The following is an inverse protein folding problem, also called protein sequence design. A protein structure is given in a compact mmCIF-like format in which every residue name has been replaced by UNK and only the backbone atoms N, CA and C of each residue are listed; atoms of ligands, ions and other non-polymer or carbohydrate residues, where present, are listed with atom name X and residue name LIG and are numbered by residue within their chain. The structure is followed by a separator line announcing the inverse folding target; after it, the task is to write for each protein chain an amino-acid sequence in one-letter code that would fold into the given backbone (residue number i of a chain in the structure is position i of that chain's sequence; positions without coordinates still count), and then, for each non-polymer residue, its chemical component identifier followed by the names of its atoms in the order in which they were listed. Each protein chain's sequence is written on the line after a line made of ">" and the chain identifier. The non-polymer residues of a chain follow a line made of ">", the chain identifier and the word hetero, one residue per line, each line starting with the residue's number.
data_IF_794385801420
#
_entry.id   IF_794385801420
#
_cell.length_a   1.000
_cell.length_b   1.000
_cell.length_c   1.000
_cell.angle_alpha   90.00
_cell.angle_beta   90.00
_cell.angle_gamma   90.00
#
_symmetry.space_group_name_H-M   'P 1'
#
loop_
_entity.id
_entity.type
_entity.pdbx_description
1 polymer ?
#
# COMPACT_ATOMS: atom_id res chain seq x y z
N UNK A 1 -32.17 -7.09 18.66
CA UNK A 1 -31.03 -8.01 17.62
C UNK A 1 -31.56 -7.63 16.42
N UNK A 2 -30.91 -5.99 15.64
CA UNK A 2 -30.87 -6.72 14.24
C UNK A 2 -30.45 -7.73 13.52
N UNK A 3 -30.71 -8.09 12.46
CA UNK A 3 -30.14 -9.05 11.88
C UNK A 3 -28.93 -8.50 10.95
N UNK A 4 -27.68 -8.98 11.44
CA UNK A 4 -26.27 -8.55 10.75
C UNK A 4 -26.01 -8.67 9.49
N UNK A 5 -26.07 -7.98 8.55
CA UNK A 5 -25.93 -7.96 6.99
C UNK A 5 -24.84 -8.39 6.61
N UNK A 6 -24.96 -9.75 6.32
CA UNK A 6 -24.14 -10.37 5.84
C UNK A 6 -23.95 -9.91 4.38
N UNK A 7 -25.03 -9.02 3.96
CA UNK A 7 -25.28 -8.89 1.77
C UNK A 7 -24.28 -8.72 1.30
N UNK A 8 -23.45 -7.37 1.63
CA UNK A 8 -22.12 -6.69 0.95
C UNK A 8 -20.94 -8.19 0.99
N UNK A 9 -20.64 -8.71 2.15
CA UNK A 9 -19.61 -9.71 1.99
C UNK A 9 -20.24 -10.55 0.96
N UNK A 10 -21.50 -11.27 1.28
CA UNK A 10 -21.30 -12.51 0.81
C UNK A 10 -21.14 -12.22 -0.90
N UNK A 11 -22.19 -10.72 -1.52
CA UNK A 11 -21.47 -10.70 -2.49
C UNK A 11 -20.28 -10.39 -3.01
N UNK A 12 -19.32 -9.60 -1.77
CA UNK A 12 -17.94 -9.74 -2.90
C UNK A 12 -17.34 -11.22 -3.03
N UNK A 13 -17.80 -12.45 -2.20
CA UNK A 13 -17.20 -13.41 -2.15
C UNK A 13 -17.66 -14.29 -3.36
N UNK A 14 -19.23 -14.18 -3.73
CA UNK A 14 -19.78 -15.01 -4.57
C UNK A 14 -19.97 -14.33 -5.98
N UNK A 15 -20.42 -12.87 -6.09
CA UNK A 15 -21.01 -12.65 -7.25
C UNK A 15 -20.49 -11.09 -7.67
N UNK A 16 -19.40 -11.03 -7.42
CA UNK A 16 -19.04 -9.51 -8.04
C UNK A 16 -17.22 -10.07 -7.98
N UNK A 17 -16.57 -9.46 -9.31
CA UNK A 17 -15.10 -9.30 -9.40
C UNK A 17 -14.70 -8.48 -7.95
N UNK A 18 -13.67 -8.61 -7.26
CA UNK A 18 -12.83 -8.06 -6.19
C UNK A 18 -11.32 -7.38 -7.53
N UNK A 19 -11.19 -6.08 -7.13
CA UNK A 19 -9.94 -5.74 -8.00
C UNK A 19 -9.31 -5.36 -6.31
N UNK A 20 -8.15 -5.49 -5.73
CA UNK A 20 -7.50 -5.00 -4.66
C UNK A 20 -6.02 -4.21 -5.29
N UNK A 21 -6.10 -2.55 -5.02
CA UNK A 21 -5.04 -1.67 -5.26
C UNK A 21 -4.55 -1.72 -4.14
N UNK A 22 -3.20 -1.71 -4.19
CA UNK A 22 -2.41 -1.13 -3.23
C UNK A 22 -1.68 -0.45 -3.03
N UNK A 23 -1.14 0.47 -2.73
CA UNK A 23 -0.07 1.82 -2.87
C UNK A 23 1.22 1.89 -2.12
N UNK A 24 2.37 2.15 -2.53
CA UNK A 24 4.13 2.24 -2.08
C UNK A 24 3.84 3.05 -0.98
N UNK A 25 5.27 2.86 -0.05
CA UNK A 25 5.73 3.37 1.15
C UNK A 25 6.25 2.47 1.96
N UNK A 26 7.06 1.26 1.16
CA UNK A 26 8.37 0.88 2.34
C UNK A 26 7.85 0.64 3.48
N UNK A 27 8.03 0.76 4.41
CA UNK A 27 7.83 0.25 6.03
C UNK A 27 6.39 0.12 6.19
N UNK A 28 5.29 1.49 5.97
CA UNK A 28 4.42 1.42 6.15
C UNK A 28 3.38 0.70 5.37
N UNK A 29 3.84 -0.48 4.34
CA UNK A 29 3.23 -1.66 4.20
C UNK A 29 3.09 -2.49 4.92
N UNK A 30 3.16 -2.20 6.03
CA UNK A 30 2.67 -3.44 7.04
C UNK A 30 1.47 -3.12 7.05
N UNK A 31 0.44 -1.74 6.88
CA UNK A 31 -0.80 -1.24 6.82
C UNK A 31 -1.17 -2.28 5.89
N UNK A 32 -0.94 -2.10 4.98
CA UNK A 32 -1.16 -3.39 3.86
C UNK A 32 -1.80 -4.38 4.22
N UNK A 33 -0.47 -5.30 4.86
CA UNK A 33 -0.81 -6.68 5.29
C UNK A 33 -1.52 -6.43 6.33
N UNK A 34 -1.34 -5.93 7.26
CA UNK A 34 -3.01 -5.95 8.03
C UNK A 34 -4.10 -5.81 7.97
N UNK A 35 -4.08 -4.73 6.38
CA UNK A 35 -5.54 -4.56 5.56
C UNK A 35 -6.04 -6.25 5.03
N UNK A 36 -5.31 -6.80 4.19
CA UNK A 36 -5.22 -8.11 3.77
C UNK A 36 -5.80 -8.70 4.64
N UNK A 37 -5.13 -8.45 5.84
CA UNK A 37 -5.54 -9.81 7.07
C UNK A 37 -7.15 -10.19 7.00
N UNK A 38 -8.09 -9.51 7.29
CA UNK A 38 -10.17 -10.06 7.47
C UNK A 38 -9.82 -10.44 5.93
N UNK A 39 -9.50 -9.72 4.68
CA UNK A 39 -9.76 -10.70 3.11
C UNK A 39 -9.20 -12.35 3.55
N UNK A 40 -8.16 -12.13 3.50
CA UNK A 40 -7.72 -13.69 3.57
C UNK A 40 -8.11 -14.63 4.67
N UNK A 41 -8.65 -14.44 5.67
CA UNK A 41 -9.31 -14.65 6.88
C UNK A 41 -10.52 -15.28 6.80
N UNK A 42 -11.65 -14.44 5.68
CA UNK A 42 -12.52 -14.78 5.49
C UNK A 42 -13.16 -15.25 4.32
N UNK A 43 -11.63 -16.05 3.47
CA UNK A 43 -11.67 -16.38 1.86
C UNK A 43 -12.03 -15.19 0.79
N UNK A 44 -12.07 -14.27 0.81
CA UNK A 44 -12.35 -13.36 0.22
C UNK A 44 -10.87 -12.98 -0.65
N UNK A 45 -11.01 -13.33 -1.88
CA UNK A 45 -9.68 -13.68 -2.60
C UNK A 45 -10.31 -12.55 -3.64
N UNK A 46 -9.29 -11.74 -4.17
CA UNK A 46 -9.46 -10.66 -5.44
C UNK A 46 -8.65 -11.36 -6.52
N UNK A 47 -9.91 -11.16 -7.95
CA UNK A 47 -9.48 -12.22 -8.94
C UNK A 47 -8.06 -11.15 -9.57
N UNK A 48 -8.25 -9.53 -9.47
CA UNK A 48 -6.84 -8.71 -9.91
C UNK A 48 -6.10 -8.32 -8.20
N UNK A 49 -5.28 -7.96 -8.85
CA UNK A 49 -4.09 -6.79 -7.51
C UNK A 49 -3.35 -6.35 -8.65
N UNK A 50 -3.62 -4.74 -8.21
CA UNK A 50 -2.69 -3.85 -8.71
C UNK A 50 -1.66 -3.38 -7.62
N UNK A 51 -0.56 -3.11 -7.72
CA UNK A 51 0.06 -2.95 -6.99
C UNK A 51 1.72 -2.11 -7.58
N UNK A 52 2.11 -0.69 -6.53
CA UNK A 52 3.39 -0.31 -6.74
C UNK A 52 4.19 -0.20 -5.66
N UNK A 53 5.54 -0.49 -6.01
CA UNK A 53 6.54 -0.85 -4.63
C UNK A 53 6.15 -1.98 -3.76
N UNK A 54 6.03 -1.14 -2.52
CA UNK A 54 5.77 -2.50 -1.36
C UNK A 54 3.98 -3.06 -1.64
N UNK A 55 3.43 -2.31 -2.40
CA UNK A 55 2.23 -2.98 -2.69
C UNK A 55 2.27 -3.60 -3.81
N UNK A 56 3.22 -3.82 -4.87
CA UNK A 56 3.68 -5.04 -5.74
C UNK A 56 4.04 -6.46 -5.05
N UNK A 57 4.76 -5.99 -3.76
CA UNK A 57 5.65 -7.07 -3.13
C UNK A 57 4.71 -7.77 -2.17
N UNK A 58 3.64 -6.98 -1.48
CA UNK A 58 2.20 -7.66 -0.83
C UNK A 58 1.23 -8.31 -2.09
N UNK A 59 1.59 -7.75 -3.07
CA UNK A 59 0.44 -8.41 -4.53
C UNK A 59 1.23 -9.74 -5.00
N UNK A 60 2.35 -9.89 -5.04
CA UNK A 60 3.51 -11.24 -5.25
C UNK A 60 2.96 -12.35 -4.27
N UNK A 61 3.34 -12.28 -3.26
CA UNK A 61 3.41 -12.81 -1.75
C UNK A 61 1.70 -13.25 -1.90
N UNK A 62 0.80 -12.80 -1.85
CA UNK A 62 -0.85 -13.10 -2.05
C UNK A 62 -0.26 -13.93 -3.15
N UNK A 63 -0.67 -13.62 -4.43
CA UNK A 63 -0.82 -14.82 -5.69
C UNK A 63 0.21 -15.25 -5.66
N UNK A 64 1.00 -15.44 -5.52
CA UNK A 64 2.52 -16.84 -5.32
C UNK A 64 1.79 -18.06 -4.48
N UNK A 65 1.36 -17.93 -3.30
CA UNK A 65 1.05 -18.57 -2.79
C UNK A 65 -0.65 -19.12 -2.53
N UNK A 66 -0.40 -20.84 -1.81
CA UNK A 66 -1.57 -21.04 -1.86
C UNK A 66 -2.67 -20.32 -0.64
N UNK A 67 -3.32 -20.44 -0.96
CA UNK A 67 -4.40 -19.68 0.17
C UNK A 67 -4.52 -19.37 1.82
N UNK A 68 -3.96 -21.28 2.38
CA UNK A 68 -3.20 -21.11 3.35
C UNK A 68 -2.19 -21.02 3.95
N UNK A 69 -0.80 -20.53 2.71
CA UNK A 69 -0.07 -20.09 3.00
C UNK A 69 0.26 -18.08 3.07
N UNK A 70 -1.04 -17.55 2.31
CA UNK A 70 -0.68 -16.09 2.41
C UNK A 70 -0.16 -15.21 3.74
N UNK A 71 -1.22 -15.88 4.47
CA UNK A 71 -1.03 -14.71 5.94
C UNK A 71 -0.01 -15.17 6.61
N UNK A 72 0.61 -16.40 6.67
CA UNK A 72 1.73 -17.05 6.87
C UNK A 72 2.45 -15.98 6.32
N UNK A 73 3.16 -16.20 5.28
CA UNK A 73 4.09 -15.57 4.27
C UNK A 73 4.16 -13.92 4.26
N UNK A 74 2.77 -13.20 4.39
CA UNK A 74 3.13 -11.39 4.84
C UNK A 74 3.84 -11.48 6.21
N UNK A 75 2.89 -12.27 6.85
CA UNK A 75 3.60 -12.02 8.33
C UNK A 75 5.37 -12.59 8.60
N UNK A 76 5.70 -13.78 8.17
CA UNK A 76 7.23 -14.08 7.73
C UNK A 76 7.95 -12.92 6.91
N UNK A 77 7.28 -12.30 5.93
CA UNK A 77 7.89 -11.16 5.40
C UNK A 77 8.06 -9.92 6.29
N UNK A 78 6.81 -9.57 7.23
CA UNK A 78 7.22 -8.69 7.61
C UNK A 78 8.09 -9.02 9.49
N UNK A 79 8.16 -10.01 9.81
CA UNK A 79 8.72 -10.53 10.73
C UNK A 79 10.69 -10.45 11.18
N UNK A 80 10.76 -10.63 9.29
CA UNK A 80 12.05 -10.12 9.18
C UNK A 80 12.56 -9.16 9.15
N UNK A 81 11.24 -8.18 8.60
CA UNK A 81 11.78 -6.67 8.18
C UNK A 81 11.95 -6.14 9.64
N UNK A 82 11.38 -6.76 10.84
CA UNK A 82 11.57 -5.94 12.11
C UNK A 82 12.79 -6.45 12.55
N UNK A 83 13.48 -5.08 13.39
CA UNK A 83 14.49 -5.11 14.37
C UNK A 83 14.10 -6.12 14.99
N UNK A 84 14.85 -7.29 15.55
CA UNK A 84 15.07 -7.87 16.76
C UNK A 84 15.96 -7.10 17.66
N UNK A 85 15.29 -5.69 18.71
CA UNK A 85 16.16 -5.73 19.49
C UNK A 85 16.10 -6.34 21.17
N UNK A 86 17.09 -6.54 21.90
CA UNK A 86 16.63 -7.22 23.18
C UNK A 86 15.65 -5.76 23.96
N UNK A 87 14.67 -6.13 24.41
CA UNK A 87 13.50 -5.44 25.03
C UNK A 87 13.99 -4.85 26.04
N UNK A 88 15.10 -3.97 26.14
CA UNK A 88 15.39 -2.69 26.71
C UNK A 88 14.44 -1.50 27.51
N UNK A 89 14.21 -1.34 26.35
CA UNK A 89 13.09 0.63 26.70
C UNK A 89 11.47 0.26 27.13
N UNK A 90 11.24 1.23 28.44
CA UNK A 90 10.23 1.20 28.85
C UNK A 90 8.76 1.72 27.74
N UNK A 91 7.88 1.62 28.73
CA UNK A 91 6.57 1.98 28.24
C UNK A 91 5.96 3.24 27.93
N UNK A 92 6.71 4.13 27.91
CA UNK A 92 6.15 5.66 28.15
C UNK A 92 6.11 6.55 26.63
N UNK A 93 5.24 7.04 26.55
CA UNK A 93 5.38 7.93 24.97
C UNK A 93 6.48 8.68 24.56
N UNK A 94 7.61 9.41 25.41
CA UNK A 94 8.83 9.66 24.86
C UNK A 94 9.88 9.02 24.47
N UNK A 95 9.78 8.13 25.38
CA UNK A 95 10.66 6.71 24.96
C UNK A 95 10.13 6.09 24.24
N UNK A 96 9.34 5.76 23.49
CA UNK A 96 9.12 5.24 22.11
C UNK A 96 9.15 6.22 20.77
N UNK A 97 9.22 7.58 21.01
CA UNK A 97 9.60 8.44 19.85
C UNK A 97 11.15 8.48 19.67
N UNK A 98 11.68 8.58 20.74
CA UNK A 98 13.48 8.06 20.84
C UNK A 98 13.80 6.72 20.12
N UNK A 99 13.04 5.82 20.91
CA UNK A 99 13.06 4.68 20.14
C UNK A 99 12.92 4.16 18.76
N UNK A 100 12.03 4.78 18.43
CA UNK A 100 11.62 5.10 16.79
C UNK A 100 12.69 5.44 16.05
N UNK A 101 12.96 7.17 16.47
CA UNK A 101 13.76 7.36 15.61
C UNK A 101 15.29 6.83 15.95
N UNK A 102 15.70 6.03 16.94
CA UNK A 102 16.97 5.54 16.66
C UNK A 102 17.35 3.97 15.97
N UNK A 103 15.99 3.56 15.90
CA UNK A 103 15.10 2.58 14.93
C UNK A 103 15.72 3.17 13.44
N UNK A 104 14.98 4.25 12.86
CA UNK A 104 14.75 5.00 11.63
C UNK A 104 16.59 5.08 11.49
N UNK A 105 17.37 5.81 12.57
CA UNK A 105 18.89 6.15 12.30
C UNK A 105 19.57 4.64 11.61
N UNK A 106 19.59 3.82 12.63
CA UNK A 106 20.04 2.42 12.41
C UNK A 106 19.55 1.91 11.03
N UNK A 107 18.21 1.68 10.30
CA UNK A 107 18.00 1.71 9.09
C UNK A 107 18.35 2.15 7.98
N UNK A 108 18.76 3.26 8.44
CA UNK A 108 19.48 4.53 7.12
C UNK A 108 20.62 4.18 7.42
N UNK A 109 21.45 4.12 9.13
CA UNK A 109 23.24 4.05 8.74
C UNK A 109 23.54 2.30 7.88
N UNK A 110 22.92 0.76 8.06
CA UNK A 110 23.36 -0.23 8.44
C UNK A 110 21.54 -1.06 7.58
N UNK A 111 21.12 -0.53 6.33
CA UNK A 111 20.26 -1.21 5.86
C UNK A 111 19.35 -1.87 6.25
N UNK A 112 18.50 -2.76 5.95
CA UNK A 112 17.99 -3.73 6.64
C UNK A 112 17.97 -4.63 5.99
N UNK A 113 18.15 -5.95 6.87
CA UNK A 113 17.70 -7.43 6.87
C UNK A 113 16.77 -7.86 6.12
N UNK A 114 16.84 -8.76 5.28
CA UNK A 114 15.69 -9.04 3.84
C UNK A 114 15.36 -7.97 3.07
N UNK A 115 15.62 -7.18 3.11
CA UNK A 115 15.19 -5.67 2.26
C UNK A 115 15.88 -4.95 1.92
N UNK A 116 17.52 -4.39 2.21
CA UNK A 116 18.23 -3.75 1.55
C UNK A 116 19.43 -3.33 2.29
N UNK A 117 20.44 -3.32 1.49
CA UNK A 117 21.65 -3.24 2.52
C UNK A 117 23.08 -2.22 2.15
N UNK A 118 23.96 -2.10 2.62
CA UNK A 118 24.80 -1.25 2.01
C UNK A 118 25.52 -1.17 0.58
N UNK A 119 25.33 -0.13 -0.25
CA UNK A 119 25.88 -0.26 -1.20
C UNK A 119 27.38 0.74 -1.51
N UNK A 120 28.23 0.32 -2.00
CA UNK A 120 29.54 1.00 -2.38
C UNK A 120 30.30 1.19 -3.49
N UNK A 121 30.29 2.81 -3.63
CA UNK A 121 30.60 3.74 -3.02
C UNK A 121 29.13 4.51 -2.43
N UNK A 122 28.46 4.34 -2.78
CA UNK A 122 26.62 5.02 -2.34
C UNK A 122 26.45 6.38 -1.96
N UNK A 123 26.54 6.62 -0.32
CA UNK A 123 26.40 7.34 0.20
C UNK A 123 27.65 8.46 0.00
N UNK A 124 28.72 7.47 0.15
CA UNK A 124 30.26 8.26 -0.15
C UNK A 124 30.67 8.86 -1.37
N UNK A 125 29.53 8.18 -2.68
CA UNK A 125 29.75 9.13 -4.23
C UNK A 125 29.90 10.73 -3.49
N UNK A 126 28.81 11.25 -2.53
CA UNK A 126 28.69 12.77 -2.40
C UNK A 126 29.82 13.50 -2.29
N UNK A 127 31.42 12.43 -1.51
CA UNK A 127 32.37 13.40 -1.61
C UNK A 127 33.44 13.46 -2.50
N UNK A 128 34.04 14.36 -3.40
CA UNK A 128 34.60 14.97 -4.16
C UNK A 128 35.55 14.01 -4.76
N UNK A 129 36.38 12.89 -3.71
CA UNK A 129 37.37 12.37 -4.21
C UNK A 129 36.96 10.74 -4.10
N UNK A 130 35.19 10.38 -4.59
CA UNK A 130 35.03 9.23 -4.49
C UNK A 130 34.32 8.45 -5.66
N UNK A 131 34.09 7.75 -6.08
CA UNK A 131 33.82 7.41 -7.75
C UNK A 131 32.35 7.44 -7.80
N UNK A 132 31.35 8.15 -8.81
CA UNK A 132 30.02 8.39 -8.80
C UNK A 132 29.07 6.99 -8.88
N UNK A 133 27.87 7.25 -8.16
CA UNK A 133 26.91 6.25 -7.99
C UNK A 133 25.87 6.86 -7.93
N UNK A 134 24.93 5.95 -8.47
CA UNK A 134 23.20 6.31 -8.98
C UNK A 134 22.23 5.73 -7.81
N UNK A 135 22.70 5.62 -6.66
CA UNK A 135 22.03 5.01 -5.58
C UNK A 135 22.30 4.79 -4.21
N UNK A 136 22.02 4.99 -3.21
CA UNK A 136 22.39 5.41 -1.46
C UNK A 136 22.40 3.74 -1.09
N UNK A 137 21.77 2.77 -1.47
CA UNK A 137 21.83 1.61 -1.06
C UNK A 137 21.57 0.07 -2.20
N UNK A 138 22.22 -1.09 -1.74
CA UNK A 138 21.55 -2.01 -2.63
C UNK A 138 20.66 -2.76 -1.67
N UNK A 139 19.71 -3.10 -3.03
CA UNK A 139 18.14 -3.98 -2.50
C UNK A 139 18.26 -5.10 -3.13
N UNK A 140 19.39 -6.03 -3.67
CA UNK A 140 19.47 -7.63 -3.95
C UNK A 140 19.23 -8.17 -2.80
N UNK A 141 18.93 -7.68 -1.08
CA UNK A 141 18.29 -8.83 -0.34
C UNK A 141 17.28 -8.92 -0.40
N UNK A 142 16.14 -8.00 -1.15
CA UNK A 142 15.04 -7.87 -1.22
C UNK A 142 14.81 -9.12 -2.29
N UNK A 143 15.23 -9.12 -3.32
CA UNK A 143 15.29 -10.11 -4.11
C UNK A 143 15.46 -11.97 -3.74
N UNK A 144 16.35 -12.06 -3.09
CA UNK A 144 16.21 -13.47 -2.42
C UNK A 144 14.93 -13.73 -1.05
N UNK A 145 14.76 -12.51 -0.29
CA UNK A 145 13.39 -12.54 0.28
C UNK A 145 12.51 -13.14 -0.40
N UNK A 146 11.62 -12.40 -2.03
CA UNK A 146 10.86 -12.50 -2.97
C UNK A 146 11.43 -14.36 -3.22
N UNK A 147 12.36 -14.42 -3.45
CA UNK A 147 12.49 -16.14 -4.00
C UNK A 147 12.47 -17.09 -3.21
N UNK A 148 12.33 -16.56 -1.49
CA UNK A 148 12.15 -17.39 -1.02
C UNK A 148 10.40 -17.51 -0.14
N UNK A 149 9.62 -16.41 -0.55
CA UNK A 149 8.26 -15.96 -0.06
C UNK A 149 7.50 -16.63 -0.82
N UNK A 150 7.82 -16.37 -2.17
CA UNK A 150 6.55 -16.19 -3.53
C UNK A 150 7.26 -17.52 -4.29
N UNK A 151 6.27 -18.32 -4.63
CA UNK A 151 6.28 -19.56 -5.90
C UNK A 151 5.86 -18.73 -6.99
N UNK A 152 7.21 -18.13 -7.69
CA UNK A 152 6.69 -17.34 -9.29
C UNK A 152 5.97 -18.22 -10.30
N UNK A 153 6.77 -19.47 -9.99
CA UNK A 153 5.91 -20.45 -11.43
C UNK A 153 4.08 -20.57 -10.80
N UNK A 154 3.60 -20.11 -9.93
CA UNK A 154 2.25 -20.15 -8.85
C UNK A 154 1.96 -18.76 -9.74
N UNK A 155 2.59 -17.97 -8.86
CA UNK A 155 2.06 -16.46 -9.29
C UNK A 155 1.48 -16.09 -10.89
N UNK A 156 2.60 -16.45 -11.59
CA UNK A 156 2.22 -16.75 -13.32
C UNK A 156 1.41 -17.59 -13.93
N UNK A 157 0.80 -18.24 -13.05
CA UNK A 157 -0.06 -19.33 -13.41
C UNK A 157 -1.33 -19.36 -12.61
N UNK A 158 -1.39 -18.17 -11.63
CA UNK A 158 -2.79 -17.76 -10.51
C UNK A 158 -3.84 -17.30 -11.00
N UNK A 159 -4.75 -17.63 -10.56
CA UNK A 159 -6.21 -17.46 -11.09
C UNK A 159 -6.19 -15.61 -10.58
N UNK A 160 -5.52 -15.15 -9.38
CA UNK A 160 -5.29 -14.04 -9.42
C UNK A 160 -4.32 -13.39 -10.16
N UNK A 161 -4.98 -12.33 -11.04
CA UNK A 161 -3.95 -11.47 -11.74
C UNK A 161 -3.52 -9.94 -11.10
N UNK A 162 -2.32 -10.25 -11.37
CA UNK A 162 -1.05 -9.47 -10.79
C UNK A 162 -0.90 -8.28 -11.63
N UNK A 163 -0.86 -7.10 -11.73
CA UNK A 163 -0.11 -6.10 -12.66
C UNK A 163 0.72 -5.23 -11.72
N UNK A 164 1.85 -5.13 -11.99
CA UNK A 164 2.74 -4.46 -11.23
C UNK A 164 3.43 -2.78 -12.19
N UNK A 165 3.32 -1.98 -10.99
CA UNK A 165 3.14 -0.23 -11.86
C UNK A 165 5.13 -0.41 -11.59
N UNK A 166 5.51 0.25 -12.68
CA UNK A 166 6.97 0.97 -12.40
C UNK A 166 6.66 2.23 -13.37
N UNK A 167 8.02 2.90 -13.11
CA UNK A 167 8.40 4.38 -14.40
C UNK A 167 9.52 4.05 -15.37
N UNK A 168 9.82 4.41 -16.31
CA UNK A 168 10.85 4.47 -17.17
C UNK A 168 11.76 5.56 -16.65
N UNK A 169 12.45 5.53 -16.17
CA UNK A 169 13.40 6.44 -15.62
C UNK A 169 13.46 7.67 -16.96
N UNK A 170 13.83 7.52 -18.00
CA UNK A 170 14.51 7.84 -18.78
C UNK A 170 13.22 9.00 -20.18
N UNK A 171 11.81 8.08 -20.03
CA UNK A 171 10.87 8.85 -20.53
C UNK A 171 10.11 9.10 -19.29
N UNK A 172 9.87 8.77 -18.63
CA UNK A 172 8.62 9.48 -17.51
C UNK A 172 7.58 8.95 -18.00
N UNK A 173 7.50 7.75 -18.61
CA UNK A 173 6.09 7.14 -18.88
C UNK A 173 5.88 5.40 -18.11
N UNK A 174 4.79 5.46 -17.91
CA UNK A 174 4.31 4.04 -16.65
C UNK A 174 4.43 3.16 -17.70
N UNK A 175 5.20 1.88 -17.02
CA UNK A 175 5.27 1.10 -17.69
C UNK A 175 4.11 -0.25 -16.37
N UNK A 176 3.47 -0.98 -16.67
CA UNK A 176 2.54 -1.89 -16.09
C UNK A 176 3.34 -3.33 -16.76
N UNK A 177 3.68 -4.38 -15.85
CA UNK A 177 3.61 -5.46 -16.24
C UNK A 177 2.42 -6.87 -15.61
N UNK A 178 2.16 -7.03 -16.36
CA UNK A 178 0.77 -7.95 -15.79
C UNK A 178 1.02 -9.33 -16.43
N UNK A 179 0.55 -10.30 -15.18
CA UNK A 179 0.32 -11.65 -15.52
C UNK A 179 -0.12 -12.50 -16.66
N UNK A 180 -0.98 -11.67 -17.15
CA UNK A 180 -2.36 -12.15 -18.58
C UNK A 180 -1.72 -12.23 -19.85
N UNK A 181 -0.19 -11.15 -19.26
CA UNK A 181 0.79 -11.03 -21.03
C UNK A 181 2.29 -11.11 -20.66
N UNK A 182 2.60 -10.76 -19.48
CA UNK A 182 4.33 -10.97 -19.06
C UNK A 182 4.46 -12.35 -17.70
N UNK A 183 5.40 -12.19 -18.03
CA UNK A 183 6.36 -13.40 -16.83
C UNK A 183 6.55 -12.51 -15.73
N UNK A 184 6.38 -12.93 -14.86
CA UNK A 184 6.61 -11.88 -13.78
C UNK A 184 7.84 -12.64 -13.14
N UNK A 185 8.73 -12.04 -12.53
CA UNK A 185 10.12 -12.56 -12.26
C UNK A 185 10.76 -11.43 -10.89
N UNK A 186 11.38 -11.91 -10.07
CA UNK A 186 11.85 -10.91 -9.00
C UNK A 186 12.19 -9.55 -9.50
N UNK A 187 12.77 -9.72 -10.32
CA UNK A 187 13.07 -8.14 -10.98
C UNK A 187 12.15 -7.03 -11.44
N UNK A 188 11.02 -7.71 -12.05
CA UNK A 188 9.90 -6.60 -11.88
C UNK A 188 9.55 -5.82 -10.45
N UNK A 189 9.66 -6.59 -9.50
CA UNK A 189 9.22 -6.42 -8.03
C UNK A 189 10.39 -5.20 -7.55
N UNK A 190 11.70 -5.58 -8.01
CA UNK A 190 12.95 -4.64 -7.41
C UNK A 190 12.63 -3.50 -8.17
N UNK A 191 12.26 -3.20 -9.78
CA UNK A 191 11.72 -2.31 -10.49
C UNK A 191 11.41 -1.35 -9.87
N UNK A 192 9.97 -2.06 -9.88
CA UNK A 192 8.86 -1.30 -9.20
C UNK A 192 9.42 -0.79 -7.47
N UNK A 193 9.84 -1.18 -6.74
CA UNK A 193 10.52 -0.93 -5.27
C UNK A 193 11.61 0.02 -5.51
N UNK A 194 11.95 0.17 -6.58
CA UNK A 194 13.37 1.04 -6.55
C UNK A 194 13.38 2.68 -7.25
N UNK A 195 12.79 2.86 -5.30
CA UNK A 195 12.82 4.48 -5.49
C UNK A 195 14.17 5.18 -5.72
N UNK A 196 14.33 6.11 -6.45
CA UNK A 196 15.51 6.59 -6.71
C UNK A 196 15.86 7.64 -5.87
N UNK A 197 16.92 8.46 -5.40
CA UNK A 197 18.16 7.85 -5.79
C UNK A 197 18.66 6.57 -4.51
N UNK A 198 17.44 6.37 -3.65
CA UNK A 198 17.32 5.47 -2.75
C UNK A 198 17.89 4.16 -2.88
N UNK A 199 17.43 3.60 -3.92
CA UNK A 199 17.95 2.12 -4.79
C UNK A 199 17.85 1.99 -6.20
N UNK A 200 19.05 1.49 -6.98
CA UNK A 200 19.36 1.90 -7.78
C UNK A 200 18.09 1.55 -9.47
N UNK A 201 18.02 1.69 -10.09
CA UNK A 201 17.08 1.56 -11.27
C UNK A 201 17.45 0.20 -11.58
N UNK A 202 16.62 -0.64 -12.10
CA UNK A 202 16.60 -1.89 -12.70
C UNK A 202 16.66 -1.79 -14.60
N UNK A 203 17.34 -2.32 -14.96
CA UNK A 203 17.00 -2.52 -16.77
C UNK A 203 16.59 -3.60 -16.77
N UNK A 204 15.10 -3.82 -17.54
CA UNK A 204 14.16 -4.74 -17.86
C UNK A 204 13.90 -4.37 -19.56
N UNK A 205 14.16 -5.14 -20.46
CA UNK A 205 13.93 -4.92 -21.60
C UNK A 205 14.36 -4.07 -22.41
N UNK A 206 15.43 -3.52 -22.17
CA UNK A 206 16.22 -1.96 -22.58
C UNK A 206 15.85 -0.79 -22.06
N UNK A 207 14.85 -0.94 -20.97
CA UNK A 207 14.03 0.41 -20.49
C UNK A 207 14.79 0.27 -19.39
N UNK A 208 15.01 1.16 -18.38
CA UNK A 208 15.73 1.76 -16.94
C UNK A 208 14.52 2.01 -16.06
N UNK A 209 14.44 0.92 -15.17
CA UNK A 209 12.88 1.31 -14.85
C UNK A 209 12.84 1.56 -12.88
N UNK A 210 12.38 2.23 -12.65
CA UNK A 210 12.10 3.02 -11.14
C UNK A 210 10.91 2.70 -10.59
N UNK A 211 10.85 3.17 -9.02
CA UNK A 211 9.51 3.12 -8.42
C UNK A 211 8.30 4.24 -8.80
N UNK A 212 7.29 3.80 -8.90
CA UNK A 212 6.37 5.01 -10.10
C UNK A 212 5.51 5.62 -8.57
N UNK A 213 6.52 5.90 -7.70
CA UNK A 213 5.88 6.30 -6.30
C UNK A 213 5.36 7.79 -6.66
N UNK A 214 6.56 8.34 -7.43
CA UNK A 214 6.16 10.02 -7.74
C UNK A 214 5.57 9.81 -8.75
N UNK A 215 4.97 9.35 -9.81
CA UNK A 215 4.00 9.32 -10.22
C UNK A 215 2.78 8.90 -10.05
N UNK A 216 2.58 7.41 -9.90
CA UNK A 216 1.13 7.18 -9.53
C UNK A 216 1.19 6.27 -8.56
N UNK A 217 1.62 6.81 -7.32
CA UNK A 217 1.90 5.94 -6.06
C UNK A 217 0.79 4.76 -5.60
N UNK A 218 -0.67 4.89 -6.04
CA UNK A 218 -1.62 4.15 -6.08
C UNK A 218 -2.35 3.96 -7.23
N UNK A 219 -2.03 3.12 -8.05
CA UNK A 219 -2.42 2.94 -9.42
C UNK A 219 -3.70 2.71 -9.79
N UNK A 220 -4.20 3.50 -8.80
CA UNK A 220 -5.96 3.43 -9.01
C UNK A 220 -6.84 3.60 -10.62
N UNK A 221 -6.24 4.12 -11.71
CA UNK A 221 -6.59 4.55 -12.86
C UNK A 221 -6.40 2.96 -13.49
N UNK A 222 -5.56 2.21 -13.26
CA UNK A 222 -5.00 1.14 -14.16
C UNK A 222 -6.76 0.44 -14.30
N UNK A 223 -6.94 -0.13 -12.90
CA UNK A 223 -8.42 -1.71 -12.80
C UNK A 223 -10.23 -0.41 -13.88
N UNK A 224 -9.81 0.92 -13.68
CA UNK A 224 -10.81 1.46 -14.46
C UNK A 224 -10.41 2.17 -15.65
N UNK A 225 -9.38 1.93 -16.32
CA UNK A 225 -9.34 2.03 -17.54
C UNK A 225 -9.16 0.76 -18.33
N UNK A 226 -9.52 -0.52 -18.00
CA UNK A 226 -9.82 -1.70 -18.62
C UNK A 226 -11.95 -1.47 -18.42
N UNK A 227 -12.43 -2.12 -19.68
CA UNK A 227 -13.56 -2.07 -19.73
C UNK A 227 -14.14 -3.46 -19.12
N UNK A 228 -14.91 -2.85 -17.96
CA UNK A 228 -15.94 -4.42 -17.04
C UNK A 228 -16.70 -4.69 -18.00
N UNK A 229 -17.42 -6.13 -18.18
CA UNK A 229 -18.15 -6.26 -18.81
C UNK A 229 -19.70 -6.65 -17.33
N UNK A 230 -19.28 -6.62 -16.15
CA UNK A 230 -20.08 -6.82 -14.88
C UNK A 230 -19.38 -5.58 -13.76
N UNK A 231 -20.66 -5.62 -12.81
CA UNK A 231 -20.49 -4.87 -11.62
C UNK A 231 -19.11 -4.97 -10.94
N UNK A 232 -18.55 -4.66 -10.01
CA UNK A 232 -17.38 -5.13 -9.65
C UNK A 232 -17.14 -4.21 -8.41
N UNK A 233 -16.11 -4.29 -7.34
CA UNK A 233 -16.05 -3.93 -6.60
C UNK A 233 -13.91 -3.92 -6.36
N UNK A 234 -13.62 -2.53 -6.10
CA UNK A 234 -12.62 -1.95 -6.20
C UNK A 234 -12.03 -1.35 -4.52
N UNK A 235 -11.25 -2.31 -3.85
CA UNK A 235 -10.35 -1.93 -2.37
C UNK A 235 -9.04 -1.72 -3.16
N UNK A 236 -9.29 0.21 -2.51
CA UNK A 236 -7.69 0.89 -2.60
C UNK A 236 -7.49 1.41 -1.39
N UNK A 237 -6.19 0.68 -1.24
CA UNK A 237 -5.32 0.54 0.41
C UNK A 237 -4.24 1.89 -0.02
N UNK A 238 -4.51 2.85 0.19
CA UNK A 238 -3.38 4.07 0.26
C UNK A 238 -2.38 4.21 1.46
N UNK A 239 -1.25 4.35 1.99
CA UNK A 239 -0.23 3.95 2.57
C UNK A 239 0.13 5.92 2.96
N UNK A 240 -0.70 6.92 2.40
CA UNK A 240 -0.42 8.77 2.78
C UNK A 240 -1.75 9.34 2.63
N UNK A 241 -1.54 10.15 3.21
CA UNK A 241 -2.90 10.69 3.59
C UNK A 241 -3.11 12.05 3.36
N UNK A 242 -4.09 12.38 2.52
CA UNK A 242 -4.30 13.93 2.53
C UNK A 242 -4.65 14.78 3.77
N UNK A 243 -5.36 13.97 4.23
CA UNK A 243 -5.53 14.70 5.73
C UNK A 243 -4.69 14.23 6.60
N UNK A 244 -3.85 15.80 7.62
CA UNK A 244 -3.39 15.78 8.39
C UNK A 244 -3.15 16.81 9.31
N UNK A 245 -2.92 16.75 10.89
CA UNK A 245 -2.91 17.50 11.25
C UNK A 245 -2.05 19.10 11.31
N UNK A 246 -1.83 20.39 11.67
CA UNK A 246 -1.36 21.08 11.14
C UNK A 246 0.44 21.06 11.51
N UNK A 247 1.08 21.19 10.36
CA UNK A 247 2.66 21.23 11.25
C UNK A 247 3.05 22.04 11.83
N UNK A 248 4.07 21.25 13.18
CA UNK A 248 4.38 22.33 14.48
C UNK A 248 5.50 22.20 14.32
N UNK A 249 6.51 21.79 13.66
CA UNK A 249 8.07 21.46 13.43
C UNK A 249 8.45 21.12 12.14
N UNK A 250 9.75 21.59 12.22
CA UNK A 250 10.16 21.28 10.73
C UNK A 250 10.25 19.65 9.84
N UNK A 251 10.41 18.91 10.96
CA UNK A 251 10.07 17.45 10.93
C UNK A 251 8.97 16.69 10.40
N UNK A 252 7.46 17.74 10.98
CA UNK A 252 6.51 17.18 11.01
C UNK A 252 5.97 18.00 9.13
N UNK A 253 6.62 19.00 9.22
CA UNK A 253 6.40 19.99 7.60
C UNK A 253 7.15 19.28 6.97
N UNK A 254 8.27 18.05 6.94
CA UNK A 254 8.49 17.79 6.05
C UNK A 254 7.78 15.83 5.17
N UNK A 255 7.50 15.64 6.44
CA UNK A 255 6.43 14.50 6.67
C UNK A 255 5.51 14.94 6.07
N UNK A 256 4.21 15.80 5.96
CA UNK A 256 3.76 16.67 5.47
C UNK A 256 4.01 16.83 3.84
N UNK A 257 4.92 17.42 3.51
CA UNK A 257 5.43 17.30 2.03
C UNK A 257 5.23 15.90 1.59
N UNK A 258 6.03 15.14 2.44
CA UNK A 258 5.91 13.64 1.44
C UNK A 258 4.47 13.04 1.31
N UNK A 259 3.76 13.24 2.32
CA UNK A 259 2.02 12.89 2.43
C UNK A 259 1.42 13.45 0.96
N UNK A 260 2.02 15.09 1.26
CA UNK A 260 1.46 15.38 -0.54
C UNK A 260 1.73 15.03 -1.56
N UNK A 261 2.66 14.85 -1.77
CA UNK A 261 3.80 14.08 -2.98
C UNK A 261 2.88 12.93 -3.45
N UNK A 262 2.81 11.93 -2.29
CA UNK A 262 2.63 10.87 -2.74
C UNK A 262 1.17 10.19 -2.45
N UNK A 263 0.18 11.26 -2.13
CA UNK A 263 -1.14 11.50 -1.69
C UNK A 263 -2.33 11.93 -3.21
N UNK A 264 -1.39 13.05 -3.32
CA UNK A 264 -2.16 13.75 -4.46
C UNK A 264 -2.39 13.21 -5.77
N UNK A 265 -1.89 12.48 -6.78
CA UNK A 265 -2.18 11.95 -7.79
C UNK A 265 -3.15 11.12 -7.83
N UNK A 266 -3.34 10.62 -6.50
CA UNK A 266 -4.91 9.67 -5.78
C UNK A 266 -5.78 10.44 -6.15
N UNK A 267 -5.77 11.67 -5.52
CA UNK A 267 -7.20 12.32 -5.30
C UNK A 267 -7.73 13.14 -7.01
N UNK A 268 -6.61 13.08 -7.91
CA UNK A 268 -6.60 13.79 -9.34
C UNK A 268 -7.72 12.25 -9.77
N UNK A 269 -6.93 11.28 -9.75
CA UNK A 269 -7.47 10.55 -9.78
C UNK A 269 -8.84 9.98 -9.69
N UNK A 270 -9.04 9.99 -8.70
CA UNK A 270 -10.84 10.25 -7.87
C UNK A 270 -11.59 11.14 -8.87
N UNK A 271 -10.89 12.25 -9.10
CA UNK A 271 -11.91 13.19 -9.32
C UNK A 271 -12.07 13.09 -10.95
N UNK A 272 -11.17 12.64 -11.69
CA UNK A 272 -11.33 12.21 -12.82
C UNK A 272 -12.15 10.98 -13.07
N UNK A 273 -12.24 10.08 -12.31
CA UNK A 273 -13.11 8.68 -12.32
C UNK A 273 -14.73 9.28 -11.86
N UNK A 274 -14.88 10.44 -11.04
CA UNK A 274 -15.97 10.57 -10.90
C UNK A 274 -16.85 11.55 -11.94
N UNK A 275 -15.68 12.98 -12.71
CA UNK A 275 -16.46 13.01 -13.55
C UNK A 275 -16.52 12.05 -14.95
N UNK A 276 -15.79 10.90 -14.83
CA UNK A 276 -16.44 9.82 -16.36
C UNK A 276 -17.24 9.25 -15.76
N UNK A 277 -17.55 8.89 -14.75
CA UNK A 277 -18.71 7.88 -14.51
C UNK A 277 -20.05 8.30 -14.56
N UNK A 278 -20.27 10.19 -13.95
CA UNK A 278 -21.23 10.91 -14.37
C UNK A 278 -21.52 10.55 -15.83
N UNK A 279 -20.29 10.99 -16.96
CA UNK A 279 -20.98 11.06 -17.87
C UNK A 279 -21.34 9.90 -18.08
N UNK A 280 -20.84 8.68 -18.15
CA UNK A 280 -21.10 7.46 -18.33
C UNK A 280 -22.60 7.45 -17.82
N UNK A 281 -23.05 7.76 -16.50
CA UNK A 281 -24.63 7.56 -16.01
C UNK A 281 -25.45 8.40 -17.17
N UNK A 282 -24.84 9.34 -17.69
CA UNK A 282 -26.03 9.90 -18.94
C UNK A 282 -26.23 9.19 -20.20
N UNK A 283 -25.05 8.46 -20.40
CA UNK A 283 -25.04 7.67 -22.09
C UNK A 283 -25.42 6.11 -22.13
N UNK A 284 -24.41 5.47 -20.88
CA UNK A 284 -24.93 4.29 -20.90
C UNK A 284 -25.69 3.62 -19.34
N UNK A 285 -26.67 4.52 -18.99
CA UNK A 285 -27.70 4.60 -17.56
C UNK A 285 -27.46 2.44 -17.17
N UNK A 286 -27.61 1.54 -18.34
CA UNK A 286 -27.70 0.18 -17.70
C UNK A 286 -26.25 -0.29 -17.53
N UNK A 287 -25.60 0.42 -17.70
CA UNK A 287 -24.04 -0.55 -17.68
C UNK A 287 -23.67 -0.48 -16.31
N UNK A 288 -22.48 -1.38 -16.36
CA UNK A 288 -22.21 -2.12 -15.08
C UNK A 288 -21.77 -0.80 -14.21
N UNK A 289 -21.54 -1.14 -12.53
CA UNK A 289 -21.45 -0.39 -11.91
C UNK A 289 -19.79 -0.49 -10.98
N UNK A 290 -19.25 0.37 -10.69
CA UNK A 290 -17.94 0.24 -9.98
C UNK A 290 -18.24 0.54 -8.19
N UNK A 291 -17.81 0.05 -7.28
CA UNK A 291 -18.07 0.50 -6.10
C UNK A 291 -16.53 0.50 -5.93
N UNK A 292 -16.10 1.62 -5.71
CA UNK A 292 -14.23 1.78 -4.98
C UNK A 292 -14.63 2.30 -3.37
N UNK A 293 -14.16 1.02 -2.36
CA UNK A 293 -13.73 1.16 -1.31
C UNK A 293 -12.14 1.30 -1.03
N UNK A 294 -12.13 3.05 -0.43
CA UNK A 294 -10.53 3.53 -0.15
C UNK A 294 -10.31 3.38 1.27
N UNK A 295 -9.22 3.04 1.53
CA UNK A 295 -8.38 3.28 3.00
C UNK A 295 -7.24 3.92 2.93
N UNK A 296 -7.27 4.88 3.19
CA UNK A 296 -5.67 5.86 3.69
C UNK A 296 -5.39 5.69 5.13
N UNK A 297 -4.29 5.34 5.22
CA UNK A 297 -3.10 5.42 6.20
C UNK A 297 -3.09 6.27 6.91
N UNK A 298 -3.65 6.70 8.00
CA UNK A 298 -3.74 8.13 8.91
C UNK A 298 -2.42 7.64 9.73
N UNK A 299 -1.32 8.58 9.74
CA UNK A 299 -0.29 8.18 10.72
C UNK A 299 -0.72 9.21 12.46
N UNK A 300 -0.05 8.05 13.12
CA UNK A 300 -0.60 9.11 14.75
C UNK A 300 0.24 9.96 15.04
N UNK A 301 -0.32 10.90 15.93
CA UNK A 301 0.35 12.21 16.25
C UNK A 301 2.50 11.25 16.62
N UNK A 302 1.88 10.34 16.81
CA UNK A 302 3.49 9.69 17.23
C UNK A 302 4.73 9.03 15.97
N UNK A 303 3.70 9.34 14.64
CA UNK A 303 5.17 8.79 14.18
C UNK A 303 5.93 10.33 13.01
N UNK A 304 7.02 10.08 12.33
CA UNK A 304 7.86 11.53 12.14
C UNK A 304 8.07 11.24 10.39
N UNK A 305 8.56 12.27 9.52
CA UNK A 305 9.24 12.15 8.37
C UNK A 305 9.74 11.29 8.14
N UNK A 306 10.57 10.68 9.01
CA UNK A 306 11.35 9.18 8.74
C UNK A 306 10.42 7.60 8.75
N UNK A 307 9.54 8.11 9.13
CA UNK A 307 7.94 7.19 9.08
C UNK A 307 8.13 5.47 7.88
N UNK A 308 8.57 6.19 6.55
CA UNK A 308 8.74 5.00 5.74
C UNK A 308 10.15 4.16 5.92
N UNK A 309 10.96 4.63 6.98
CA UNK A 309 11.98 3.31 6.91
C UNK A 309 12.01 3.42 8.72
N UNK A 310 11.07 3.60 9.31
CA UNK A 310 10.87 3.08 10.76
C UNK A 310 9.70 1.67 10.73
N UNK A 311 11.01 1.07 11.20
CA UNK A 311 11.05 -0.74 10.61
C UNK A 311 10.84 -1.00 12.25
N UNK A 312 10.83 -0.20 13.49
CA UNK A 312 10.91 -0.81 14.69
C UNK A 312 9.41 -1.54 14.84
N UNK A 313 9.39 -2.98 15.79
CA UNK A 313 8.58 -3.89 15.80
C UNK A 313 7.60 -3.18 16.65
N UNK A 314 7.38 -1.87 17.06
CA UNK A 314 6.24 -1.20 17.75
C UNK A 314 5.37 -0.94 16.50
N UNK A 315 6.07 0.06 15.39
CA UNK A 315 5.18 0.76 14.65
C UNK A 315 4.80 -0.10 13.32
N UNK A 316 5.79 -1.19 13.28
CA UNK A 316 5.13 -2.48 12.07
C UNK A 316 4.22 -3.34 13.12
N UNK A 317 3.73 -3.65 14.27
CA UNK A 317 2.51 -4.23 14.84
C UNK A 317 1.22 -2.98 14.96
N UNK A 318 1.67 -1.75 14.94
CA UNK A 318 0.36 -1.05 15.33
C UNK A 318 -0.30 -0.92 13.78
N UNK A 319 1.01 -0.76 12.79
CA UNK A 319 0.38 -0.17 11.31
C UNK A 319 -0.38 -1.57 11.08
N UNK A 320 0.07 -2.30 11.29
CA UNK A 320 -0.98 -3.57 10.93
C UNK A 320 -2.31 -3.93 11.42
N UNK A 321 -2.17 -3.54 12.87
CA UNK A 321 -3.49 -3.46 13.59
C UNK A 321 -4.10 -2.30 13.12
N UNK A 322 -4.07 -1.38 12.72
CA UNK A 322 -4.27 -0.29 12.28
C UNK A 322 -5.30 -0.72 10.95
N UNK A 323 -4.68 -1.16 9.97
CA UNK A 323 -4.74 -2.01 8.55
C UNK A 323 -5.44 -2.40 8.95
N UNK A 324 -5.87 -4.19 10.04
CA UNK A 324 -6.71 -4.78 9.46
C UNK A 324 -8.02 -4.19 10.78
N UNK A 325 -8.26 -3.33 11.41
CA UNK A 325 -9.58 -2.53 12.17
C UNK A 325 -10.01 -1.68 11.01
N UNK A 326 -9.17 -1.41 10.06
CA UNK A 326 -9.48 -0.01 8.89
C UNK A 326 -10.29 -0.96 7.83
N UNK A 327 -9.79 -2.43 7.82
CA UNK A 327 -10.62 -3.05 6.63
C UNK A 327 -11.50 -3.69 7.30
N UNK A 328 -11.85 -4.00 8.25
CA UNK A 328 -12.60 -4.72 9.36
C UNK A 328 -14.09 -3.34 9.14
N UNK A 329 -13.48 -2.20 9.46
CA UNK A 329 -15.06 -1.00 9.28
C UNK A 329 -15.44 -0.92 7.92
N UNK A 330 -14.28 -1.04 6.67
CA UNK A 330 -14.71 -0.39 5.76
C UNK A 330 -15.66 -1.63 5.20
N UNK A 331 -15.36 -2.91 5.31
CA UNK A 331 -16.39 -4.21 5.06
C UNK A 331 -17.63 -3.57 5.61
N UNK A 332 -17.57 -3.44 6.78
CA UNK A 332 -19.23 -3.20 7.57
C UNK A 332 -19.88 -1.87 6.52
N UNK A 333 -18.89 -0.70 6.40
CA UNK A 333 -19.40 0.61 4.81
C UNK A 333 -20.08 0.03 3.96
N UNK A 334 -19.44 -1.11 3.69
CA UNK A 334 -19.71 -1.88 2.19
C UNK A 334 -21.23 -2.35 2.50
N UNK A 335 -21.35 -3.24 4.02
CA UNK A 335 -22.74 -4.03 3.77
C UNK A 335 -23.87 -3.36 4.17
N UNK A 336 -23.48 -1.72 5.05
CA UNK A 336 -24.50 -0.76 5.25
C UNK A 336 -24.71 0.06 4.52
N UNK A 337 -24.18 0.18 3.23
CA UNK A 337 -24.58 1.37 2.10
C UNK A 337 -25.49 1.00 1.09
N UNK A 338 -26.38 1.89 1.40
CA UNK A 338 -27.82 1.55 0.49
C UNK A 338 -27.68 1.45 -1.02
N UNK A 339 -28.51 0.94 -1.89
CA UNK A 339 -28.14 0.73 -3.39
C UNK A 339 -28.51 2.00 -3.97
N UNK A 340 -27.37 2.04 -4.87
CA UNK A 340 -27.28 3.44 -5.64
C UNK A 340 -27.93 3.22 -7.05
N UNK A 341 -28.25 4.93 -7.57
CA UNK A 341 -28.81 4.65 -9.10
C UNK A 341 -27.05 4.88 -9.67
N UNK A 342 -26.15 5.41 -9.21
CA UNK A 342 -24.94 5.63 -10.24
C UNK A 342 -24.21 4.39 -10.34
N UNK A 343 -23.47 4.62 -11.18
CA UNK A 343 -22.69 3.86 -11.76
C UNK A 343 -21.35 3.51 -10.81
N UNK A 344 -21.19 4.86 -10.49
CA UNK A 344 -19.84 4.57 -9.39
C UNK A 344 -20.33 5.13 -8.35
N UNK A 345 -19.84 4.38 -7.17
CA UNK A 345 -20.07 4.39 -5.86
C UNK A 345 -18.44 4.65 -5.20
N UNK A 346 -18.40 5.86 -4.56
CA UNK A 346 -17.19 6.05 -3.86
C UNK A 346 -17.72 5.84 -2.20
N UNK A 347 -17.01 4.69 -1.53
CA UNK A 347 -16.91 4.95 -0.30
C UNK A 347 -15.47 4.87 1.00
N UNK A 348 -15.09 5.70 1.22
CA UNK A 348 -14.09 6.05 2.05
C UNK A 348 -14.48 6.49 3.51
N UNK A 349 -13.60 5.79 4.55
CA UNK A 349 -13.02 6.32 5.87
C UNK A 349 -12.85 7.23 6.38
N UNK A 350 -14.07 8.35 7.02
CA UNK A 350 -13.20 9.44 7.35
C UNK A 350 -12.91 9.46 8.03
N UNK A 351 -11.41 9.70 9.17
CA UNK A 351 -11.55 9.81 10.33
C UNK A 351 -11.78 11.05 11.09
N UNK A 352 -12.36 12.28 10.17
CA UNK A 352 -13.07 13.25 10.80
C UNK A 352 -13.85 13.01 11.20
N UNK A 353 -15.14 12.35 10.93
CA UNK A 353 -16.35 11.69 11.26
C UNK A 353 -16.19 11.05 12.50
N UNK A 354 -15.18 10.01 12.40
CA UNK A 354 -15.39 9.35 13.43
C UNK A 354 -15.37 10.28 15.16
N UNK A 355 -13.96 11.11 14.69
CA UNK A 355 -13.61 11.89 15.75
C UNK A 355 -14.57 12.68 16.80
N UNK A 356 -15.66 13.28 15.42
CA UNK A 356 -16.63 13.88 16.04
C UNK A 356 -17.53 12.89 16.60
N UNK A 357 -17.90 11.70 15.88
CA UNK A 357 -18.85 11.34 16.66
C UNK A 357 -18.92 10.30 18.03
N UNK A 358 -17.21 10.24 18.52
CA UNK A 358 -16.48 9.44 19.26
C UNK A 358 -16.55 10.93 20.77
N UNK A 359 -16.24 11.89 20.26
CA UNK A 359 -16.34 13.31 20.92
C UNK A 359 -18.05 13.49 21.23
N UNK A 360 -19.33 13.39 20.40
CA UNK A 360 -20.25 13.22 20.94
C UNK A 360 -20.96 12.56 21.58
N UNK A 361 -20.28 11.23 21.15
CA UNK A 361 -20.69 10.42 22.08
C UNK A 361 -20.55 10.24 23.28
N UNK A 362 -18.86 10.99 23.66
CA UNK A 362 -18.32 10.96 25.55
C UNK A 362 -19.13 12.47 25.66
N UNK A 363 -19.34 13.49 25.27
CA UNK A 363 -19.87 14.44 25.76
C UNK A 363 -21.77 13.57 26.19
N UNK A 364 -22.47 12.90 25.63
CA UNK A 364 -23.57 12.33 25.92
C UNK A 364 -24.10 11.17 26.59
N UNK A 365 -22.61 10.59 26.69
CA UNK A 365 -22.47 9.79 28.16
C UNK A 365 -21.81 10.56 29.17
N UNK A 366 -21.80 11.83 29.62
CA UNK A 366 -21.59 12.74 30.42
C UNK A 366 -22.54 13.63 30.81
N UNK A 367 -23.43 13.55 30.11
CA UNK A 367 -24.89 14.57 30.47
C UNK A 367 -25.68 13.41 31.39
#
# INVERSE_FOLDING_TARGET
>A
MAPSSKFGREKLAKEQPLVLVLGGGNALGSYLAGACEPLLQQAIEPQWIVGGSIGAVMGAIIAGNAPEDRLPRLKAFWDEAMIRSPGLLGRGTKTRHTYNELHTITTLLFGRPGLFGHRFPGMLSMLPWMPDDIALYDHTPLRQTLERLVDFDRLNRSDIRLTVGCVDLESGDEVLFDTTRDRLTPEHFLASTAITPIFPPIEIGGRLLCDPGYTNNLPLDVPFAEPMNQDFTCIAVELFSLHASRPASLDSTAERANDLIFASPTRRTLKALEREYALRDRWEPDGPTATLLHLAYYAGSDERAGKTFDYSPSSIRDRWGAGKRDMEKSLALLDDAPGTRHRFRYLALDPQREAVSAELGAAAASA
#
